data_IF_990699551303
#
_entry.id   IF_990699551303
#
_cell.length_a   1.000
_cell.length_b   1.000
_cell.length_c   1.000
_cell.angle_alpha   90.00
_cell.angle_beta   90.00
_cell.angle_gamma   90.00
#
_symmetry.space_group_name_H-M   'P 1'
#
loop_
_entity.id
_entity.type
_entity.pdbx_description
1 polymer ?
#
# COMPACT_ATOMS: atom_id res chain seq x y z
N UNK A 1 13.05 -24.72 -3.65
CA UNK A 1 13.88 -24.53 -4.42
C UNK A 1 15.11 -23.72 -4.13
N UNK A 2 16.22 -24.45 -4.53
CA UNK A 2 17.96 -24.18 -4.30
C UNK A 2 18.40 -22.71 -5.09
N UNK A 3 18.97 -22.45 -4.49
CA UNK A 3 19.78 -21.27 -5.13
C UNK A 3 20.14 -21.58 -6.39
N UNK A 4 19.63 -20.42 -7.46
CA UNK A 4 19.64 -20.47 -8.85
C UNK A 4 18.77 -21.37 -10.00
N UNK A 5 18.08 -22.14 -8.75
CA UNK A 5 16.46 -22.60 -9.47
C UNK A 5 15.84 -21.63 -9.50
N UNK A 6 14.84 -21.88 -10.77
CA UNK A 6 13.47 -21.45 -10.63
C UNK A 6 12.18 -22.23 -10.89
N UNK A 7 11.10 -21.95 -10.18
CA UNK A 7 9.81 -22.51 -10.59
C UNK A 7 8.69 -21.19 -11.39
N UNK A 8 7.69 -21.75 -12.24
CA UNK A 8 6.93 -21.05 -12.70
C UNK A 8 5.89 -21.53 -12.03
N UNK A 9 5.10 -20.78 -11.49
CA UNK A 9 3.22 -20.74 -11.20
C UNK A 9 2.52 -20.42 -12.17
N UNK A 10 1.17 -21.15 -12.14
CA UNK A 10 0.66 -20.75 -13.17
C UNK A 10 -0.63 -20.65 -12.65
N UNK A 11 -1.57 -19.34 -12.51
CA UNK A 11 -3.26 -19.31 -11.71
C UNK A 11 -3.67 -18.02 -12.79
N UNK A 12 -4.98 -18.34 -12.55
CA UNK A 12 -6.07 -17.55 -13.39
C UNK A 12 -6.29 -16.33 -12.28
N UNK A 13 -6.27 -15.53 -12.69
CA UNK A 13 -6.69 -14.07 -12.14
C UNK A 13 -7.85 -13.84 -12.03
N UNK A 14 -9.20 -14.87 -11.20
CA UNK A 14 -10.19 -14.25 -11.18
C UNK A 14 -10.66 -13.88 -10.43
N UNK A 15 -9.93 -12.37 -9.52
CA UNK A 15 -10.70 -11.33 -8.47
C UNK A 15 -9.69 -10.35 -9.02
N UNK A 16 -10.56 -9.10 -9.38
CA UNK A 16 -10.23 -8.28 -9.03
C UNK A 16 -9.96 -7.61 -7.95
N UNK A 17 -9.09 -6.82 -7.84
CA UNK A 17 -8.31 -6.12 -6.68
C UNK A 17 -6.79 -5.95 -6.94
N UNK A 18 -6.15 -5.60 -5.77
CA UNK A 18 -4.59 -5.61 -5.55
C UNK A 18 -4.53 -6.72 -4.38
N UNK A 19 -4.15 -7.52 -4.49
CA UNK A 19 -3.65 -8.86 -3.67
C UNK A 19 -2.12 -9.05 -3.32
N UNK A 20 -1.64 -9.32 -2.10
CA UNK A 20 -0.18 -9.32 -1.34
C UNK A 20 -0.34 -11.39 -2.32
N UNK A 21 1.40 -11.01 -2.09
CA UNK A 21 1.59 -12.51 -2.52
C UNK A 21 2.96 -12.16 -1.23
N UNK A 22 3.75 -13.36 -0.61
CA UNK A 22 4.59 -13.34 0.33
C UNK A 22 4.97 -14.48 0.47
N UNK A 23 6.48 -14.65 1.03
CA UNK A 23 7.14 -15.95 1.29
C UNK A 23 6.07 -16.51 2.51
N UNK A 24 6.10 -17.92 2.25
CA UNK A 24 5.02 -18.78 3.40
C UNK A 24 6.30 -19.61 4.34
N UNK A 25 7.27 -19.41 4.16
CA UNK A 25 8.27 -20.17 4.75
C UNK A 25 8.52 -19.97 6.46
N UNK A 26 8.33 -21.01 7.36
CA UNK A 26 8.28 -20.62 8.65
C UNK A 26 9.87 -20.44 9.39
N UNK A 27 9.71 -18.92 10.28
CA UNK A 27 8.61 -18.60 10.46
C UNK A 27 8.31 -17.36 9.70
N UNK A 28 6.87 -17.04 8.93
CA UNK A 28 6.26 -16.54 8.19
C UNK A 28 6.43 -14.99 7.90
N UNK A 29 6.15 -14.93 9.49
CA UNK A 29 6.84 -13.38 9.99
C UNK A 29 8.07 -12.91 9.85
N UNK A 30 9.26 -13.25 9.78
CA UNK A 30 10.33 -13.04 9.66
C UNK A 30 10.41 -12.65 8.20
N UNK A 31 10.10 -13.54 7.17
CA UNK A 31 10.34 -13.18 5.71
C UNK A 31 9.60 -12.22 5.33
N UNK A 32 8.28 -12.08 5.72
CA UNK A 32 7.31 -10.99 5.37
C UNK A 32 8.37 -9.41 6.40
N UNK A 33 8.48 -9.72 7.37
CA UNK A 33 9.34 -8.38 7.90
C UNK A 33 10.80 -8.14 7.52
N UNK A 34 11.41 -9.29 6.70
CA UNK A 34 12.04 -8.97 5.82
C UNK A 34 12.28 -8.53 4.30
N UNK A 35 10.97 -8.34 3.75
CA UNK A 35 10.53 -7.57 2.67
C UNK A 35 10.02 -8.54 1.78
N UNK A 36 10.10 -9.70 1.64
CA UNK A 36 9.37 -11.11 1.42
C UNK A 36 8.22 -11.16 1.19
N UNK A 37 7.90 -10.23 0.24
CA UNK A 37 6.39 -9.61 -0.45
C UNK A 37 6.70 -9.12 -1.67
N UNK A 38 4.92 -8.93 -2.20
CA UNK A 38 4.96 -7.51 -3.40
C UNK A 38 3.20 -7.86 -3.38
N UNK A 39 2.95 -7.12 -4.66
CA UNK A 39 1.65 -6.86 -5.10
C UNK A 39 1.10 -7.39 -6.21
N UNK A 40 0.25 -8.38 -6.43
CA UNK A 40 -0.39 -8.21 -8.03
C UNK A 40 -1.57 -7.56 -8.28
N UNK A 41 -2.08 -6.46 -8.80
CA UNK A 41 -3.16 -6.24 -9.26
C UNK A 41 -3.65 -6.74 -10.74
N UNK A 42 -4.85 -6.86 -10.24
CA UNK A 42 -5.78 -7.35 -11.27
C UNK A 42 -7.07 -6.76 -11.37
N UNK A 43 -7.01 -5.69 -13.10
CA UNK A 43 -7.82 -4.78 -12.93
C UNK A 43 -9.67 -5.06 -13.12
N UNK A 44 -10.52 -4.46 -12.24
CA UNK A 44 -11.67 -4.32 -11.98
C UNK A 44 -12.25 -4.48 -13.59
N UNK A 45 -13.63 -5.42 -14.40
CA UNK A 45 -13.85 -5.20 -15.47
C UNK A 45 -14.49 -3.67 -16.02
N UNK A 46 -14.18 -3.75 -16.72
CA UNK A 46 -14.31 -2.21 -17.43
C UNK A 46 -13.79 -0.88 -16.66
N UNK A 47 -12.40 -1.50 -15.80
CA UNK A 47 -11.98 0.09 -14.87
C UNK A 47 -11.67 1.18 -15.81
N UNK A 48 -12.01 2.72 -15.74
CA UNK A 48 -12.01 3.76 -16.24
C UNK A 48 -10.55 4.16 -16.51
N UNK A 49 -10.06 4.47 -17.52
CA UNK A 49 -8.34 5.69 -17.20
C UNK A 49 -8.73 6.42 -16.79
N UNK A 50 -7.38 6.97 -15.97
CA UNK A 50 -7.02 7.98 -15.44
C UNK A 50 -5.95 8.71 -16.01
N UNK A 51 -5.59 9.72 -15.78
CA UNK A 51 -4.43 10.29 -15.79
C UNK A 51 -3.19 9.99 -15.71
N UNK A 52 -3.77 9.36 -13.95
CA UNK A 52 -1.94 8.68 -13.01
C UNK A 52 -2.69 7.47 -12.49
N UNK A 53 -1.73 6.92 -12.27
CA UNK A 53 -2.04 5.52 -11.81
C UNK A 53 -0.64 5.33 -10.78
N UNK A 54 -0.49 4.70 -9.75
CA UNK A 54 0.20 4.45 -8.99
C UNK A 54 -0.22 3.83 -7.92
N UNK A 55 0.93 2.87 -7.56
CA UNK A 55 0.72 1.72 -6.37
C UNK A 55 1.53 2.09 -4.94
N UNK A 56 1.12 1.79 -4.23
CA UNK A 56 1.63 2.25 -2.84
C UNK A 56 1.54 0.86 -1.81
N UNK A 57 2.69 0.34 -1.51
CA UNK A 57 2.61 -0.99 -0.34
C UNK A 57 3.54 -0.23 0.44
N UNK A 58 2.41 -0.35 1.78
CA UNK A 58 2.79 -0.22 3.02
C UNK A 58 3.50 -1.14 3.70
N UNK A 59 4.47 -0.76 4.53
CA UNK A 59 5.07 -1.82 5.19
C UNK A 59 5.94 -1.54 6.45
N UNK A 60 6.35 -2.23 7.41
CA UNK A 60 7.05 -2.22 8.48
C UNK A 60 8.63 -2.42 8.32
N UNK A 61 9.68 -1.66 8.72
CA UNK A 61 10.81 -2.12 8.71
C UNK A 61 11.33 -2.17 10.61
N UNK A 62 11.95 -3.37 10.66
CA UNK A 62 12.68 -4.18 11.65
C UNK A 62 13.75 -3.87 11.59
N UNK A 63 14.81 -3.50 12.03
CA UNK A 63 16.31 -2.83 12.06
C UNK A 63 16.95 -4.29 12.92
N UNK A 64 17.78 -4.90 12.73
CA UNK A 64 18.78 -5.77 13.32
C UNK A 64 20.22 -5.16 13.23
N UNK A 65 20.84 -6.18 13.39
CA UNK A 65 22.24 -5.78 13.62
C UNK A 65 23.27 -5.55 12.40
N UNK A 66 24.05 -4.51 11.83
CA UNK A 66 24.18 -4.26 10.39
C UNK A 66 25.14 -5.55 9.53
N UNK A 67 24.42 -5.63 8.38
CA UNK A 67 24.75 -7.04 7.40
C UNK A 67 23.82 -8.30 7.87
N UNK A 68 22.75 -8.47 9.04
CA UNK A 68 22.42 -9.36 9.83
C UNK A 68 20.56 -9.24 9.25
N UNK A 69 19.65 -10.23 9.41
CA UNK A 69 18.05 -9.71 8.79
C UNK A 69 17.49 -8.93 9.96
N UNK A 70 16.62 -8.77 9.47
CA UNK A 70 15.17 -7.82 10.96
C UNK A 70 15.30 -8.61 12.44
N UNK A 71 15.16 -8.06 12.91
CA UNK A 71 15.56 -8.78 14.54
C UNK A 71 14.07 -9.36 14.88
N UNK A 72 13.69 -10.43 14.65
CA UNK A 72 12.32 -11.11 14.72
C UNK A 72 11.97 -10.83 16.19
N UNK A 73 12.52 -10.66 17.19
CA UNK A 73 11.82 -10.15 18.68
C UNK A 73 11.26 -9.30 18.62
N UNK A 74 11.96 -8.00 17.54
CA UNK A 74 10.81 -6.59 17.56
C UNK A 74 9.47 -7.17 16.31
N UNK A 75 9.89 -7.83 15.64
CA UNK A 75 8.32 -8.24 14.75
C UNK A 75 7.30 -9.07 15.61
N UNK A 76 7.98 -9.64 16.56
CA UNK A 76 6.78 -10.70 17.34
C UNK A 76 6.59 -9.47 18.79
N UNK A 77 6.94 -8.53 18.74
CA UNK A 77 6.42 -7.53 20.08
C UNK A 77 6.25 -6.01 18.93
N UNK A 78 6.09 -6.64 17.79
CA UNK A 78 5.23 -5.18 16.98
C UNK A 78 6.39 -3.71 17.34
N UNK A 79 7.60 -3.90 17.24
CA UNK A 79 8.50 -2.95 17.92
C UNK A 79 9.08 -2.69 16.26
N UNK A 80 8.47 -1.88 15.24
CA UNK A 80 8.87 -1.40 14.63
C UNK A 80 10.29 -0.15 14.49
N UNK A 81 10.33 0.12 13.68
CA UNK A 81 11.31 1.41 13.49
C UNK A 81 11.16 2.57 12.72
N UNK A 82 10.68 1.69 11.40
CA UNK A 82 9.83 2.41 10.59
C UNK A 82 8.33 1.85 9.98
N UNK A 83 7.66 2.61 9.38
CA UNK A 83 6.61 2.22 8.66
C UNK A 83 6.82 2.98 6.92
N UNK A 84 6.67 2.54 6.15
CA UNK A 84 7.46 2.71 4.75
C UNK A 84 6.16 2.77 3.51
N UNK A 85 6.14 3.69 2.35
CA UNK A 85 5.21 3.21 1.52
C UNK A 85 6.67 2.93 0.63
N UNK A 86 6.38 1.63 -0.21
CA UNK A 86 7.13 1.56 -1.34
C UNK A 86 9.00 1.42 -0.73
N UNK A 87 8.74 0.69 0.43
CA UNK A 87 10.41 0.36 1.25
C UNK A 87 10.92 1.26 1.76
N UNK A 88 11.15 2.70 1.64
CA UNK A 88 11.94 4.17 1.95
C UNK A 88 11.24 4.87 2.64
N UNK A 89 11.84 4.94 3.98
CA UNK A 89 11.58 5.66 4.97
C UNK A 89 11.63 7.32 4.03
N UNK A 90 10.57 8.06 4.65
CA UNK A 90 10.14 9.06 3.66
C UNK A 90 10.39 9.44 2.47
N UNK A 91 10.17 8.39 1.57
CA UNK A 91 10.42 8.41 0.10
C UNK A 91 9.99 9.46 -0.46
N UNK A 92 8.22 10.10 -0.41
CA UNK A 92 8.02 10.61 -1.44
C UNK A 92 7.71 12.35 -0.76
N UNK A 93 8.70 12.66 0.48
CA UNK A 93 9.15 13.51 0.76
C UNK A 93 10.30 13.88 0.13
N UNK A 94 11.25 13.09 0.03
CA UNK A 94 12.63 13.32 -0.56
C UNK A 94 12.51 13.69 -2.22
N UNK A 95 11.32 12.64 -2.97
CA UNK A 95 11.19 12.43 -4.55
C UNK A 95 9.54 12.70 -4.49
N UNK A 96 8.64 14.04 -4.26
CA UNK A 96 7.18 14.17 -4.25
C UNK A 96 7.11 13.65 -5.54
N UNK A 97 5.81 13.12 -5.79
CA UNK A 97 4.93 12.69 -7.10
C UNK A 97 4.46 13.86 -7.75
N UNK A 98 4.58 14.24 -8.74
CA UNK A 98 3.76 15.66 -9.56
C UNK A 98 2.65 15.04 -10.09
N UNK A 99 1.75 16.07 -9.93
CA UNK A 99 0.83 15.75 -10.91
C UNK A 99 -0.36 17.19 -10.93
N UNK A 100 -0.65 17.52 -11.95
CA UNK A 100 -1.55 18.79 -12.05
C UNK A 100 -2.92 18.85 -11.60
N UNK A 101 -3.28 20.14 -11.78
CA UNK A 101 -4.54 19.84 -11.00
C UNK A 101 -5.42 19.44 -11.61
N UNK A 102 -6.46 18.95 -11.21
CA UNK A 102 -7.66 18.74 -12.41
C UNK A 102 -7.50 17.07 -12.94
N UNK A 103 -6.06 17.02 -13.02
CA UNK A 103 -5.61 15.61 -13.33
C UNK A 103 -6.38 14.23 -12.53
N UNK A 104 -6.92 13.44 -13.12
CA UNK A 104 -7.81 12.19 -12.24
C UNK A 104 -6.30 11.04 -11.59
N UNK A 105 -6.05 11.04 -10.70
CA UNK A 105 -5.46 10.24 -10.11
C UNK A 105 -6.09 8.70 -9.25
N UNK A 106 -5.61 7.74 -9.77
CA UNK A 106 -5.59 6.29 -8.93
C UNK A 106 -4.54 5.56 -8.23
N UNK A 107 -5.15 5.80 -6.96
CA UNK A 107 -3.71 4.99 -6.06
C UNK A 107 -4.35 3.43 -5.57
N UNK A 108 -3.63 2.78 -5.99
CA UNK A 108 -3.92 1.09 -5.41
C UNK A 108 -3.04 1.43 -4.18
N UNK A 109 -3.42 0.81 -3.16
CA UNK A 109 -3.06 0.72 -1.88
C UNK A 109 -3.27 -0.84 -1.30
N UNK A 110 -1.99 -1.43 -0.92
CA UNK A 110 -1.84 -2.81 -0.63
C UNK A 110 -1.04 -2.28 0.92
N UNK A 111 -1.69 -2.75 1.72
CA UNK A 111 -1.45 -2.96 3.56
C UNK A 111 0.08 -4.21 3.55
N UNK A 112 0.78 -4.47 3.34
CA UNK A 112 1.67 -5.56 3.74
C UNK A 112 2.03 -6.00 4.85
N UNK A 113 2.14 -4.97 5.91
CA UNK A 113 2.49 -5.09 7.20
C UNK A 113 3.24 -5.57 7.72
N UNK A 114 3.70 -6.55 8.32
CA UNK A 114 2.94 -7.81 8.98
C UNK A 114 2.19 -7.59 9.64
N UNK A 115 2.15 -6.70 10.81
CA UNK A 115 1.64 -6.38 11.71
C UNK A 115 0.67 -4.97 11.85
N UNK A 116 0.85 -3.86 11.28
CA UNK A 116 0.53 -2.53 11.47
C UNK A 116 -0.47 -2.49 10.27
N UNK A 117 -1.82 -1.96 10.80
CA UNK A 117 -2.80 -1.25 9.90
C UNK A 117 -2.09 -0.03 8.93
N UNK A 118 -2.94 0.18 8.23
CA UNK A 118 -3.00 1.27 7.44
C UNK A 118 -4.19 1.98 7.63
N UNK A 119 -4.41 3.34 7.55
CA UNK A 119 -5.19 4.38 7.24
C UNK A 119 -4.67 5.37 6.02
N UNK A 120 -4.70 4.79 4.85
CA UNK A 120 -3.75 5.51 3.81
C UNK A 120 -4.89 6.73 3.57
N UNK A 121 -4.37 8.18 3.59
CA UNK A 121 -4.70 9.53 3.17
C UNK A 121 -4.12 10.37 2.72
N UNK A 122 -4.79 11.27 1.88
CA UNK A 122 -4.02 12.75 1.50
C UNK A 122 -4.64 13.63 1.85
N UNK A 123 -3.62 14.64 2.76
CA UNK A 123 -4.57 15.45 3.12
C UNK A 123 -4.36 16.75 2.29
N UNK A 124 -5.93 17.06 2.20
CA UNK A 124 -6.29 18.18 1.89
C UNK A 124 -7.59 17.75 0.64
N UNK A 125 -7.65 16.51 0.55
CA UNK A 125 -8.54 16.02 -0.58
C UNK A 125 -9.92 14.96 0.16
N UNK A 126 -10.58 14.65 -0.77
CA UNK A 126 -11.51 13.12 -0.25
C UNK A 126 -11.41 12.53 -1.58
N UNK A 127 -11.82 11.05 -1.50
CA UNK A 127 -11.70 9.97 -2.55
C UNK A 127 -13.22 10.01 -3.12
N UNK A 128 -13.21 10.68 -4.16
CA UNK A 128 -14.74 10.07 -4.36
C UNK A 128 -15.00 8.67 -5.02
N UNK A 129 -13.81 7.91 -5.40
CA UNK A 129 -14.13 6.35 -5.51
C UNK A 129 -13.05 5.47 -4.50
N UNK A 130 -14.01 4.34 -4.04
CA UNK A 130 -12.86 3.71 -2.65
C UNK A 130 -13.42 2.32 -3.87
N UNK A 131 -12.31 1.46 -3.95
CA UNK A 131 -12.15 0.06 -4.37
C UNK A 131 -11.83 -0.64 -2.92
N UNK A 132 -12.34 -1.73 -2.48
CA UNK A 132 -11.51 -2.53 -1.63
C UNK A 132 -11.68 -3.56 -1.25
N UNK A 133 -10.75 -4.53 -1.35
CA UNK A 133 -10.64 -5.76 -1.28
C UNK A 133 -11.11 -6.00 -3.05
N UNK A 134 -12.14 -6.82 -3.04
CA UNK A 134 -12.74 -6.89 -4.49
C UNK A 134 -13.71 -6.47 -4.78
N UNK A 135 -14.36 -5.25 -4.12
CA UNK A 135 -15.86 -4.95 -4.38
C UNK A 135 -15.42 -2.82 -4.31
N UNK A 136 -16.27 -2.31 -4.92
CA UNK A 136 -16.36 -1.18 -5.15
C UNK A 136 -17.37 -0.53 -4.42
N UNK A 137 -16.89 0.21 -3.28
CA UNK A 137 -17.67 0.71 -2.29
C UNK A 137 -18.32 2.35 -2.27
N UNK A 138 -17.33 2.84 -3.34
CA UNK A 138 -18.14 4.33 -3.91
C UNK A 138 -17.37 4.66 -5.28
N UNK A 139 -18.67 5.24 -5.91
CA UNK A 139 -17.99 5.88 -7.01
C UNK A 139 -19.12 6.93 -7.30
N UNK A 140 -18.62 8.06 -8.01
CA UNK A 140 -19.36 8.99 -8.64
C UNK A 140 -20.78 8.67 -9.51
N UNK A 141 -20.23 7.31 -10.26
CA UNK A 141 -21.70 7.32 -10.92
C UNK A 141 -22.77 5.95 -10.62
N UNK A 142 -22.00 5.41 -8.98
CA UNK A 142 -22.85 4.70 -8.35
C UNK A 142 -23.13 5.28 -6.99
N UNK A 143 -22.49 5.20 -5.66
CA UNK A 143 -23.24 4.86 -4.45
C UNK A 143 -22.08 6.43 -4.29
N UNK A 144 -22.59 7.19 -4.61
CA UNK A 144 -21.91 8.93 -4.30
C UNK A 144 -21.67 8.82 -2.85
N UNK A 145 -20.42 9.90 -2.71
CA UNK A 145 -20.37 10.33 -1.12
C UNK A 145 -18.90 10.76 -1.37
N UNK A 146 -18.30 10.70 -0.13
CA UNK A 146 -17.36 10.57 0.08
C UNK A 146 -15.65 10.01 1.05
N UNK A 147 -14.61 9.58 1.05
CA UNK A 147 -13.92 8.70 1.67
C UNK A 147 -12.84 9.64 2.37
N UNK A 148 -12.41 9.73 3.66
CA UNK A 148 -11.27 10.45 4.21
C UNK A 148 -9.73 9.80 3.89
N UNK A 149 -10.26 8.37 4.19
CA UNK A 149 -9.06 7.63 4.24
C UNK A 149 -9.82 6.26 3.84
N UNK A 150 -8.62 5.24 3.31
CA UNK A 150 -8.68 3.82 2.94
C UNK A 150 -8.35 3.02 3.82
N UNK A 151 -8.72 2.48 4.63
CA UNK A 151 -8.60 1.45 5.94
C UNK A 151 -8.19 -0.71 5.43
N UNK A 152 -6.86 -0.18 6.04
CA UNK A 152 -6.35 -1.75 5.71
C UNK A 152 -6.12 -2.06 6.85
N UNK A 153 -6.50 -3.32 6.96
CA UNK A 153 -5.44 -4.33 7.33
C UNK A 153 -4.07 -5.30 7.09
N UNK A 154 -3.27 -5.61 7.66
CA UNK A 154 -2.49 -6.72 6.97
C UNK A 154 -2.67 -7.65 6.07
N UNK A 155 -2.07 -7.21 4.52
CA UNK A 155 -3.11 -8.17 3.59
C UNK A 155 -3.77 -7.35 2.80
N UNK A 156 -4.37 -6.45 3.52
CA UNK A 156 -5.73 -5.82 2.42
C UNK A 156 -4.92 -5.16 1.25
N UNK A 157 -6.19 -4.83 0.22
CA UNK A 157 -5.39 -3.91 -0.53
C UNK A 157 -6.98 -3.20 -1.27
N UNK A 158 -6.82 -2.34 -1.47
CA UNK A 158 -7.85 -1.45 -2.49
C UNK A 158 -7.37 -0.06 -3.52
N UNK A 159 -8.22 0.49 -3.98
CA UNK A 159 -7.84 1.66 -4.70
C UNK A 159 -8.35 3.16 -4.70
N UNK A 160 -8.51 4.01 -4.34
CA UNK A 160 -8.91 5.13 -3.88
C UNK A 160 -8.38 6.12 -5.62
N UNK A 161 -9.53 6.77 -5.99
CA UNK A 161 -9.41 7.79 -6.82
C UNK A 161 -9.88 9.08 -6.39
N UNK A 162 -9.17 9.85 -6.99
CA UNK A 162 -9.37 11.63 -6.76
C UNK A 162 -8.65 12.22 -7.68
N UNK A 163 -8.72 13.92 -7.30
CA UNK A 163 -8.39 14.97 -8.11
C UNK A 163 -7.92 15.61 -7.41
N UNK A 164 -7.20 16.70 -7.33
CA UNK A 164 -6.74 18.25 -7.00
C UNK A 164 -7.52 19.38 -7.37
N UNK A 165 -8.33 20.24 -7.25
CA UNK A 165 -8.46 21.23 -7.68
C UNK A 165 -7.47 22.48 -7.93
N UNK A 166 -6.79 22.46 -7.24
CA UNK A 166 -5.93 23.80 -7.27
C UNK A 166 -4.25 23.07 -6.96
N UNK A 167 -3.31 23.58 -7.43
CA UNK A 167 -1.76 23.25 -7.34
C UNK A 167 -1.05 23.67 -5.52
N UNK A 168 -0.53 22.89 -5.05
CA UNK A 168 -0.32 22.73 -3.87
C UNK A 168 0.90 21.58 -3.49
N UNK A 169 0.81 21.53 -2.16
CA UNK A 169 1.67 20.17 -1.14
C UNK A 169 0.30 19.67 -0.60
N UNK A 170 0.38 18.34 -0.90
CA UNK A 170 -0.67 17.39 -0.42
C UNK A 170 0.10 16.33 0.05
N UNK A 171 0.27 16.31 1.38
CA UNK A 171 0.76 15.14 2.05
C UNK A 171 0.01 13.68 1.91
N UNK A 172 0.97 12.86 1.40
CA UNK A 172 0.44 11.35 1.60
C UNK A 172 0.95 10.44 3.11
N UNK A 173 -0.27 10.35 3.77
CA UNK A 173 0.12 9.60 5.39
C UNK A 173 -0.66 8.20 5.24
N UNK A 174 -0.26 7.58 6.26
CA UNK A 174 -1.49 6.59 7.22
C UNK A 174 -1.54 7.60 8.01
N UNK A 175 -3.00 7.76 7.90
CA UNK A 175 -3.16 8.85 9.51
C UNK A 175 -3.59 8.16 10.81
N UNK A 176 -2.70 6.39 10.47
CA UNK A 176 -2.54 5.99 12.20
C UNK A 176 -1.19 6.99 12.17
N UNK A 177 -1.34 8.03 12.94
CA UNK A 177 -0.38 9.36 13.34
C UNK A 177 0.58 9.27 13.81
N UNK A 178 1.08 8.44 14.82
CA UNK A 178 1.93 7.80 15.70
C UNK A 178 3.11 7.37 14.19
N UNK A 179 2.85 7.07 13.66
CA UNK A 179 3.54 6.44 12.17
C UNK A 179 3.90 7.41 11.25
N UNK A 180 3.80 8.47 11.13
CA UNK A 180 4.12 10.28 10.73
C UNK A 180 5.67 10.20 10.50
N UNK A 181 5.85 10.02 12.20
CA UNK A 181 7.08 10.64 12.50
C UNK A 181 8.48 9.05 12.34
N UNK A 182 7.58 7.73 11.79
CA UNK A 182 8.37 6.64 11.68
C UNK A 182 8.59 6.48 9.76
N UNK A 183 8.34 7.67 9.28
CA UNK A 183 8.55 7.84 7.70
C UNK A 183 7.08 7.39 6.88
N UNK A 184 6.40 6.92 7.14
CA UNK A 184 4.66 6.68 6.48
C UNK A 184 3.51 8.26 6.88
#
# INVERSE_FOLDING_TARGET
>A
IAPGESRVYKFEAKHAGIWMYHCGTSPALHHIGNGMFGAVVIDPPNLPPVDHEFIFVQSEIYTGPMGEPGDLGKMQNEQHDAVVFNGYVNQYKHAPIRVEPNERVRAWVLDAGPSENSAFHIVGTIFDTVYKEGTLLLSPDGRQGGSQALDLQPSQGGYVEFSFDEAGLYPMVTHKFANVGKGA
#
